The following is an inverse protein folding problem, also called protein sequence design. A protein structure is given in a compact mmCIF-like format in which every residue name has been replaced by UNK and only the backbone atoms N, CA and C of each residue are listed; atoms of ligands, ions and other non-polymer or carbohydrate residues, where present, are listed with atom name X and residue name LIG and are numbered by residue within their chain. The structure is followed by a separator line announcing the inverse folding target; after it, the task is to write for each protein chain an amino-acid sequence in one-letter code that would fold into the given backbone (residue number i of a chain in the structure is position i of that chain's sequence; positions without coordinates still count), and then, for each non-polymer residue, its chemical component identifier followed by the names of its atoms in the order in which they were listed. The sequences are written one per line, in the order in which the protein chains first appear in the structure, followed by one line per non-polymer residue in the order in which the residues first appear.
data_IF_290277172467
#
_entry.id   IF_290277172467
#
_cell.length_a   1.000
_cell.length_b   1.000
_cell.length_c   1.000
_cell.angle_alpha   90.00
_cell.angle_beta   90.00
_cell.angle_gamma   90.00
#
_symmetry.space_group_name_H-M   'P 1'
#
loop_
_entity.id
_entity.type
_entity.pdbx_description
1 polymer ?
#
# COMPACT_ATOMS: atom_id res chain seq x y z
N UNK A 1 -25.34 -6.58 14.84
CA UNK A 1 -24.97 -6.90 12.80
C UNK A 1 -24.89 -5.28 12.36
N UNK A 2 -24.01 -4.57 12.69
CA UNK A 2 -23.91 -2.97 12.12
C UNK A 2 -22.44 -2.27 12.40
N UNK A 3 -21.06 -3.62 11.17
CA UNK A 3 -19.56 -3.03 11.37
C UNK A 3 -19.35 -2.52 9.81
N UNK A 4 -20.53 -3.25 9.07
CA UNK A 4 -20.24 -2.36 7.43
C UNK A 4 -20.25 -0.96 6.95
N UNK A 5 -21.34 -0.15 7.95
CA UNK A 5 -21.44 0.73 6.90
C UNK A 5 -19.94 2.19 7.54
N UNK A 6 -19.40 1.95 8.29
CA UNK A 6 -18.20 2.70 8.77
C UNK A 6 -17.35 2.20 7.94
N UNK A 7 -16.66 1.28 7.40
CA UNK A 7 -15.69 0.72 6.29
C UNK A 7 -15.76 1.84 5.33
N UNK A 8 -17.14 1.62 4.32
CA UNK A 8 -17.33 2.33 3.46
C UNK A 8 -16.95 3.76 3.25
N UNK A 9 -16.98 4.40 4.33
CA UNK A 9 -16.70 5.95 4.64
C UNK A 9 -15.41 6.23 4.99
N UNK A 10 -14.66 5.24 5.13
CA UNK A 10 -12.91 5.39 5.13
C UNK A 10 -12.09 5.59 3.99
N UNK A 11 -13.09 4.97 2.98
CA UNK A 11 -12.28 4.95 1.54
C UNK A 11 -12.10 6.58 0.89
N UNK A 12 -13.25 7.43 1.14
CA UNK A 12 -12.89 9.08 1.06
C UNK A 12 -12.34 9.96 2.06
N UNK A 13 -11.72 9.68 3.25
CA UNK A 13 -11.45 10.74 4.46
C UNK A 13 -9.74 10.29 4.84
N UNK A 14 -9.17 9.56 4.43
CA UNK A 14 -7.81 9.46 4.42
C UNK A 14 -7.17 9.15 3.09
N UNK A 15 -7.52 9.41 2.75
CA UNK A 15 -6.79 9.30 1.26
C UNK A 15 -6.29 10.73 1.10
N UNK A 16 -4.92 10.83 1.52
CA UNK A 16 -3.93 12.28 0.51
C UNK A 16 -4.36 12.20 -0.98
N UNK A 17 -5.59 13.17 -0.88
CA UNK A 17 -7.17 12.89 -1.63
C UNK A 17 -6.68 13.36 -3.18
N UNK A 18 -6.21 12.40 -3.51
CA UNK A 18 -5.93 12.42 -5.58
C UNK A 18 -5.05 13.58 -5.95
N UNK A 19 -4.42 14.23 -4.64
CA UNK A 19 -3.40 15.19 -4.72
C UNK A 19 -2.17 14.50 -3.91
N UNK A 20 -1.08 14.86 -4.32
CA UNK A 20 -0.07 14.96 -3.75
C UNK A 20 0.25 15.97 -3.25
N UNK A 21 0.77 16.04 -2.26
CA UNK A 21 1.37 17.78 -1.97
C UNK A 21 2.83 17.87 -2.83
N UNK A 22 2.47 19.35 -2.31
CA UNK A 22 3.86 20.19 -3.87
C UNK A 22 5.32 20.14 -3.32
N UNK A 23 5.79 19.20 -2.65
CA UNK A 23 6.51 18.86 -2.38
C UNK A 23 6.99 16.96 -2.48
N UNK A 24 5.74 16.72 -2.61
CA UNK A 24 5.67 14.66 -2.98
C UNK A 24 6.32 14.55 -4.15
N UNK A 25 7.75 14.01 -4.43
CA UNK A 25 8.78 13.59 -5.65
C UNK A 25 7.61 13.51 -6.79
N UNK A 26 6.36 12.38 -6.52
CA UNK A 26 5.13 12.45 -7.89
C UNK A 26 4.62 13.25 -8.14
N UNK A 27 4.33 14.64 -7.60
CA UNK A 27 3.78 15.65 -7.08
C UNK A 27 3.11 15.82 -9.17
N UNK A 28 4.74 16.46 -9.96
CA UNK A 28 4.38 16.54 -11.14
C UNK A 28 4.81 15.54 -12.02
N UNK A 29 4.83 14.04 -11.27
CA UNK A 29 5.46 13.18 -12.45
C UNK A 29 3.84 12.64 -12.87
N UNK A 30 3.35 13.01 -14.16
CA UNK A 30 2.06 12.27 -14.60
C UNK A 30 2.10 11.41 -14.62
N UNK A 31 3.09 10.23 -14.78
CA UNK A 31 2.74 8.94 -14.89
C UNK A 31 2.54 8.06 -13.66
N UNK A 32 3.20 8.59 -12.77
CA UNK A 32 2.99 8.42 -11.26
C UNK A 32 0.97 8.34 -10.99
N UNK A 33 1.05 10.19 -11.08
CA UNK A 33 -0.20 10.06 -10.94
C UNK A 33 -1.43 9.26 -11.55
N UNK A 34 -1.11 8.93 -13.04
CA UNK A 34 -2.18 8.06 -13.69
C UNK A 34 -2.08 6.37 -12.71
N UNK A 35 -0.52 6.27 -12.55
CA UNK A 35 -1.07 5.31 -12.18
C UNK A 35 -1.76 4.97 -10.76
N UNK A 36 -1.39 5.79 -9.42
CA UNK A 36 -2.35 6.12 -8.40
C UNK A 36 -3.66 5.80 -8.32
N UNK A 37 -4.10 6.61 -9.64
CA UNK A 37 -5.22 6.83 -10.40
C UNK A 37 -6.50 5.29 -10.46
N UNK A 38 -5.62 4.50 -11.43
CA UNK A 38 -5.86 3.06 -11.81
C UNK A 38 -5.77 2.20 -10.36
N UNK A 39 -5.29 2.27 -9.20
CA UNK A 39 -4.54 1.73 -8.17
C UNK A 39 -6.11 2.14 -7.29
N UNK A 40 -6.50 3.39 -6.96
CA UNK A 40 -7.41 4.25 -6.70
C UNK A 40 -8.93 3.36 -6.97
N UNK A 41 -9.02 3.08 -8.50
CA UNK A 41 -10.21 2.44 -8.99
C UNK A 41 -10.06 0.83 -8.80
N UNK A 42 -8.78 0.12 -8.89
CA UNK A 42 -9.09 -0.89 -7.79
C UNK A 42 -9.73 -1.45 -6.85
N UNK A 43 -9.37 -0.38 -5.47
CA UNK A 43 -9.73 -0.23 -4.18
C UNK A 43 -11.72 0.26 -4.58
N UNK A 44 -11.71 0.95 -5.12
CA UNK A 44 -13.19 1.58 -5.20
C UNK A 44 -14.06 0.04 -5.99
N UNK A 45 -13.47 -0.67 -6.12
CA UNK A 45 -14.27 -1.88 -6.80
C UNK A 45 -14.23 -3.03 -5.32
N UNK A 46 -13.62 -2.92 -4.10
CA UNK A 46 -13.75 -3.70 -3.08
C UNK A 46 -15.17 -3.90 -2.53
N UNK A 47 -15.67 -4.75 -2.05
CA UNK A 47 -16.83 -4.47 -1.32
C UNK A 47 -16.63 -5.55 0.00
N UNK A 48 -17.21 -5.22 1.46
CA UNK A 48 -16.96 -6.27 2.55
C UNK A 48 -17.73 -7.74 2.45
N UNK A 49 -16.89 -8.30 3.02
CA UNK A 49 -16.95 -9.81 1.90
C UNK A 49 -17.00 -10.84 0.85
N UNK A 50 -16.50 -9.62 0.28
CA UNK A 50 -15.95 -10.27 -1.03
C UNK A 50 -14.48 -10.35 -1.27
N UNK A 51 -14.10 -10.96 -2.26
CA UNK A 51 -12.25 -11.12 -1.87
C UNK A 51 -12.05 -9.55 -2.60
N UNK A 52 -10.56 -9.47 -1.72
CA UNK A 52 -9.62 -7.97 -2.38
C UNK A 52 -9.24 -8.14 -4.00
N UNK A 53 -9.55 -7.64 -4.61
CA UNK A 53 -9.53 -7.23 -6.02
C UNK A 53 -8.01 -7.35 -6.09
N UNK A 54 -7.54 -7.94 -7.14
CA UNK A 54 -6.17 -7.75 -7.75
C UNK A 54 -5.68 -6.54 -8.47
N UNK A 55 -4.65 -6.11 -7.66
CA UNK A 55 -4.03 -4.78 -8.52
C UNK A 55 -2.40 -5.50 -9.01
N UNK A 56 -2.86 -5.87 -10.37
CA UNK A 56 -1.07 -6.21 -11.31
C UNK A 56 -0.31 -5.12 -11.10
N UNK A 57 0.85 -5.56 -10.28
CA UNK A 57 2.21 -4.46 -10.32
C UNK A 57 2.87 -4.61 -11.61
N UNK A 58 3.70 -3.43 -11.91
CA UNK A 58 4.73 -3.90 -13.05
C UNK A 58 5.81 -4.37 -12.42
N UNK A 59 6.98 -5.03 -13.31
CA UNK A 59 8.00 -5.56 -12.72
C UNK A 59 8.92 -4.33 -12.30
N UNK A 60 9.16 -3.14 -12.71
CA UNK A 60 9.62 -1.83 -11.56
C UNK A 60 8.70 -1.45 -10.80
N UNK A 61 7.83 -1.51 -10.25
CA UNK A 61 7.43 -1.64 -8.91
C UNK A 61 7.25 -2.54 -7.95
N UNK A 62 7.90 -4.13 -8.68
CA UNK A 62 8.02 -5.69 -7.89
C UNK A 62 9.64 -4.93 -7.16
N UNK A 63 10.22 -4.61 -7.82
CA UNK A 63 11.56 -4.39 -8.01
C UNK A 63 12.01 -3.48 -7.07
N UNK A 64 10.89 -2.06 -7.02
CA UNK A 64 11.40 -0.95 -6.14
C UNK A 64 10.68 -1.88 -4.68
N UNK A 65 9.73 -2.49 -4.77
CA UNK A 65 9.30 -3.23 -3.09
C UNK A 65 10.17 -4.00 -2.72
N UNK A 66 10.92 -4.88 -3.60
CA UNK A 66 12.18 -5.79 -3.39
C UNK A 66 13.13 -4.80 -2.65
N UNK A 67 13.86 -3.94 -3.40
CA UNK A 67 14.79 -2.92 -3.09
C UNK A 67 14.49 -2.34 -1.55
N UNK A 68 13.33 -1.60 -1.39
CA UNK A 68 12.87 -1.01 -0.04
C UNK A 68 12.56 -2.04 1.02
N UNK A 69 12.48 -3.46 0.72
CA UNK A 69 12.39 -4.53 1.45
C UNK A 69 13.71 -4.77 2.35
N UNK A 70 14.54 -4.99 1.51
CA UNK A 70 15.90 -5.46 2.18
C UNK A 70 16.49 -4.51 2.59
N UNK A 71 16.90 -3.15 2.07
CA UNK A 71 17.12 -2.00 2.86
C UNK A 71 16.62 -1.50 3.82
N UNK A 72 15.34 -2.05 4.62
CA UNK A 72 15.27 -2.11 5.92
C UNK A 72 15.17 -3.41 6.64
N UNK A 73 15.08 -4.70 6.00
CA UNK A 73 15.01 -5.60 7.09
C UNK A 73 16.85 -5.61 7.70
N UNK A 74 17.75 -5.51 7.35
CA UNK A 74 18.89 -4.71 8.16
C UNK A 74 18.78 -3.65 9.01
N UNK A 75 17.68 -2.98 9.14
CA UNK A 75 17.17 -1.74 10.43
C UNK A 75 16.03 -2.76 11.11
N UNK A 76 15.75 -3.72 11.03
CA UNK A 76 14.39 -4.36 11.81
C UNK A 76 15.37 -5.04 12.63
N UNK A 77 16.39 -5.97 11.81
CA UNK A 77 17.15 -6.99 12.36
C UNK A 77 17.75 -6.07 14.15
N UNK A 78 18.23 -4.82 14.32
CA UNK A 78 18.86 -4.23 15.15
C UNK A 78 17.58 -3.75 16.25
N UNK A 79 16.36 -3.17 15.75
CA UNK A 79 15.66 -1.99 16.49
C UNK A 79 14.35 -2.53 16.12
N UNK A 80 13.59 -3.74 15.79
CA UNK A 80 12.13 -4.22 15.54
C UNK A 80 11.95 -4.63 16.84
N UNK A 81 10.37 -4.89 17.19
CA UNK A 81 10.19 -5.81 18.74
C UNK A 81 10.19 -7.25 17.86
N UNK A 82 10.26 -7.98 18.84
CA UNK A 82 10.14 -10.23 18.69
C UNK A 82 8.69 -10.21 17.66
N UNK A 83 8.04 -9.35 17.82
CA UNK A 83 6.26 -9.56 17.45
C UNK A 83 6.48 -9.32 15.61
N UNK A 84 7.47 -8.25 15.27
CA UNK A 84 7.29 -7.79 14.39
C UNK A 84 8.64 -8.96 13.33
N UNK A 85 9.21 -9.52 13.66
CA UNK A 85 10.26 -10.16 13.55
C UNK A 85 9.61 -11.62 12.97
N UNK A 86 8.68 -12.00 13.99
CA UNK A 86 8.30 -13.44 13.85
C UNK A 86 6.88 -12.98 12.53
N UNK A 87 6.82 -12.03 12.79
CA UNK A 87 5.32 -11.73 11.85
C UNK A 87 6.39 -11.85 10.15
N UNK A 88 7.38 -11.40 10.15
CA UNK A 88 8.63 -11.41 9.16
C UNK A 88 8.92 -12.70 8.49
N UNK A 89 9.36 -13.41 9.31
CA UNK A 89 9.52 -14.40 9.36
C UNK A 89 8.78 -15.74 8.77
N UNK A 90 7.61 -15.48 9.60
CA UNK A 90 5.85 -16.19 9.32
C UNK A 90 5.45 -15.93 7.69
N UNK A 91 5.73 -14.72 7.80
CA UNK A 91 5.35 -14.28 5.82
C UNK A 91 6.47 -14.25 5.11
N UNK A 92 7.67 -15.09 5.07
CA UNK A 92 8.50 -15.16 4.52
C UNK A 92 8.83 -13.84 3.28
N UNK A 93 9.06 -12.98 4.34
CA UNK A 93 9.21 -11.85 3.02
C UNK A 93 10.47 -11.64 3.14
N UNK A 94 11.19 -11.10 1.67
CA UNK A 94 12.03 -11.23 1.13
C UNK A 94 13.66 -10.18 1.97
#
# INVERSE_FOLDING_TARGET
MQVSAQLDKAVNTLAYGGRLAADHPGFTDTAYRARRAVLADVAARYRPGQPVPDAPYSDEEHELWRTCTLALAERHARGACSAYLDGVDALALP
#
